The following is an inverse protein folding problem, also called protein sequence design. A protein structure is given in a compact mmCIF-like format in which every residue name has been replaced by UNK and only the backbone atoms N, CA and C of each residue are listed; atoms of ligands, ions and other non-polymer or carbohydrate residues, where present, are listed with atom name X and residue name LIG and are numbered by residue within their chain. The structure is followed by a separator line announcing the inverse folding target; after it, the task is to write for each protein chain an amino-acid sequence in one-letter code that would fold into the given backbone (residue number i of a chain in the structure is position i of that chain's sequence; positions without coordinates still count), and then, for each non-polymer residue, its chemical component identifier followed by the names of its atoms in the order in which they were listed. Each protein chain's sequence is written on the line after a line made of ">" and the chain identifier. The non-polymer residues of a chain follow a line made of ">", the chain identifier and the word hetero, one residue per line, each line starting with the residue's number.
data_IF_692414064450
#
_entry.id   IF_692414064450
#
_cell.length_a   1.000
_cell.length_b   1.000
_cell.length_c   1.000
_cell.angle_alpha   90.00
_cell.angle_beta   90.00
_cell.angle_gamma   90.00
#
_symmetry.space_group_name_H-M   'P 1'
#
loop_
_entity.id
_entity.type
_entity.pdbx_description
1 polymer ?
#
# COMPACT_ATOMS: atom_id res chain seq x y z
N UNK A 1 -0.48 -2.76 -29.17
CA UNK A 1 -1.08 -3.64 -29.96
C UNK A 1 -0.84 -4.90 -28.89
N UNK A 2 1.16 -4.99 -28.93
CA UNK A 2 1.51 -6.32 -28.39
C UNK A 2 1.10 -6.25 -26.67
N UNK A 3 1.44 -4.95 -26.35
CA UNK A 3 1.50 -4.71 -24.96
C UNK A 3 -0.01 -5.16 -24.50
N UNK A 4 -0.94 -4.40 -25.03
CA UNK A 4 -2.28 -4.72 -25.02
C UNK A 4 -2.85 -6.59 -24.44
N UNK A 5 -1.89 -7.17 -25.52
CA UNK A 5 -2.39 -8.80 -25.86
C UNK A 5 -1.51 -9.49 -24.65
N UNK A 6 -0.55 -8.66 -24.09
CA UNK A 6 0.65 -10.01 -23.41
C UNK A 6 0.05 -9.21 -22.09
N UNK A 7 -0.64 -7.91 -21.60
CA UNK A 7 -1.53 -7.15 -20.37
C UNK A 7 -2.33 -7.98 -20.35
N UNK A 8 -3.33 -8.25 -21.40
CA UNK A 8 -4.23 -9.37 -20.89
C UNK A 8 -4.02 -10.47 -20.81
N UNK A 9 -3.10 -11.26 -21.21
CA UNK A 9 -2.30 -12.54 -21.02
C UNK A 9 -2.13 -13.22 -19.68
N UNK A 10 -1.33 -11.79 -19.21
CA UNK A 10 -0.84 -11.90 -17.73
C UNK A 10 -1.95 -11.63 -16.85
N UNK A 11 -2.86 -10.85 -17.30
CA UNK A 11 -3.95 -10.69 -16.36
C UNK A 11 -4.93 -12.19 -16.37
N UNK A 12 -4.53 -12.47 -17.35
CA UNK A 12 -5.64 -14.54 -17.24
C UNK A 12 -4.52 -14.92 -16.12
N UNK A 13 -3.50 -14.97 -16.56
CA UNK A 13 -2.64 -16.19 -16.26
C UNK A 13 -2.08 -15.86 -14.68
N UNK A 14 -2.31 -14.43 -13.77
CA UNK A 14 -1.87 -14.23 -12.83
C UNK A 14 -2.49 -13.68 -11.96
N UNK A 15 -4.07 -13.36 -12.06
CA UNK A 15 -5.25 -12.50 -11.63
C UNK A 15 -6.68 -13.16 -12.47
N UNK A 16 -6.79 -13.81 -13.27
CA UNK A 16 -7.95 -14.77 -13.42
C UNK A 16 -8.82 -13.79 -14.07
N UNK A 17 -8.23 -12.58 -15.29
CA UNK A 17 -9.00 -11.70 -15.63
C UNK A 17 -9.68 -12.03 -17.01
N UNK A 18 -10.56 -11.28 -17.15
CA UNK A 18 -11.50 -11.62 -18.03
C UNK A 18 -10.85 -12.21 -19.58
N UNK A 19 -11.68 -12.88 -20.42
CA UNK A 19 -10.95 -13.63 -21.80
C UNK A 19 -11.56 -12.51 -22.57
N UNK A 20 -11.92 -11.16 -22.28
CA UNK A 20 -11.62 -10.13 -23.53
C UNK A 20 -11.29 -9.05 -22.93
N UNK A 21 -10.91 -7.41 -23.21
CA UNK A 21 -10.81 -6.26 -23.02
C UNK A 21 -12.47 -5.64 -22.76
N UNK A 22 -12.41 -5.42 -21.22
CA UNK A 22 -13.98 -5.00 -20.55
C UNK A 22 -13.75 -3.37 -20.39
N UNK A 23 -15.10 -3.28 -20.09
CA UNK A 23 -14.86 -1.66 -19.45
C UNK A 23 -14.32 -1.92 -18.54
N UNK A 24 -13.87 -2.62 -17.90
CA UNK A 24 -12.99 -2.73 -16.41
C UNK A 24 -11.90 -2.55 -16.82
N UNK A 25 -11.54 -2.97 -17.71
CA UNK A 25 -9.79 -3.20 -17.98
C UNK A 25 -9.18 -1.98 -18.83
N UNK A 26 -8.07 -1.57 -18.53
CA UNK A 26 -7.22 -1.01 -19.25
C UNK A 26 -5.93 -1.28 -19.43
N UNK A 27 -5.33 -1.52 -20.54
CA UNK A 27 -3.95 -1.67 -20.79
C UNK A 27 -3.15 -0.82 -20.47
N UNK A 28 -2.34 -1.37 -19.79
CA UNK A 28 -0.98 -0.33 -18.86
C UNK A 28 -0.05 -0.22 -20.14
N UNK A 29 0.49 0.07 -20.93
CA UNK A 29 1.53 0.13 -21.42
C UNK A 29 3.03 -0.31 -20.67
N UNK A 30 3.95 -0.93 -21.00
CA UNK A 30 5.23 -1.30 -20.15
C UNK A 30 6.18 -0.45 -20.17
N UNK A 31 6.17 0.94 -20.96
CA UNK A 31 6.52 2.15 -20.59
C UNK A 31 6.19 3.51 -19.48
N UNK A 32 4.88 3.14 -19.80
CA UNK A 32 4.08 3.83 -18.54
C UNK A 32 3.81 2.93 -17.04
N UNK A 33 4.82 2.19 -17.46
CA UNK A 33 3.99 0.99 -16.17
C UNK A 33 4.70 1.60 -14.61
N UNK A 34 5.59 2.22 -14.65
CA UNK A 34 6.14 2.63 -13.14
C UNK A 34 4.82 3.88 -12.65
N UNK A 35 4.64 4.60 -14.03
CA UNK A 35 3.80 6.39 -13.23
C UNK A 35 2.29 5.74 -13.14
N UNK A 36 2.24 4.00 -13.63
CA UNK A 36 0.61 4.19 -13.63
C UNK A 36 0.73 2.71 -12.68
N UNK A 37 1.43 1.78 -12.35
CA UNK A 37 1.53 1.45 -11.35
C UNK A 37 1.79 0.81 -10.17
N UNK A 38 2.86 1.71 -10.54
CA UNK A 38 4.13 1.73 -8.99
C UNK A 38 3.58 2.88 -8.10
N UNK A 39 3.13 4.34 -8.81
CA UNK A 39 2.71 5.28 -8.11
C UNK A 39 1.83 5.32 -7.56
N UNK A 40 0.67 4.62 -8.35
CA UNK A 40 -0.66 4.36 -7.85
C UNK A 40 -0.82 3.16 -6.86
N UNK A 41 0.48 2.49 -6.34
CA UNK A 41 0.14 1.38 -6.01
C UNK A 41 1.17 2.22 -4.02
N UNK A 42 2.12 2.86 -4.66
CA UNK A 42 2.48 3.94 -3.19
C UNK A 42 1.33 5.07 -3.11
N UNK A 43 0.17 5.78 -3.76
CA UNK A 43 -0.37 6.72 -2.92
C UNK A 43 -1.65 5.22 -2.71
N UNK A 44 -2.12 4.45 -2.99
CA UNK A 44 -2.73 3.24 -2.21
C UNK A 44 -2.59 2.85 -0.93
N UNK A 45 -1.20 2.85 -0.70
CA UNK A 45 -0.45 1.92 0.43
C UNK A 45 -0.62 3.66 1.55
N UNK A 46 0.05 4.65 0.77
CA UNK A 46 0.03 5.94 1.34
C UNK A 46 -1.11 6.34 2.26
N UNK A 47 -2.66 6.10 1.45
CA UNK A 47 -3.63 6.59 1.61
C UNK A 47 -4.75 5.59 2.75
N UNK A 48 -4.30 3.91 2.55
CA UNK A 48 -4.34 3.62 3.84
C UNK A 48 -3.77 4.02 5.23
N UNK A 49 -2.39 3.84 5.04
CA UNK A 49 -1.51 4.95 6.28
C UNK A 49 -2.17 6.18 6.92
N UNK A 50 -2.69 6.70 5.95
CA UNK A 50 -3.10 8.27 6.65
C UNK A 50 -4.82 7.68 6.99
N UNK A 51 -5.16 7.01 6.17
CA UNK A 51 -7.02 6.76 6.88
C UNK A 51 -7.01 5.93 8.34
N UNK A 52 -6.01 5.24 8.45
CA UNK A 52 -6.01 4.67 9.93
C UNK A 52 -5.29 5.82 11.04
N UNK A 53 -4.53 6.60 10.56
CA UNK A 53 -4.44 7.36 11.57
C UNK A 53 -4.97 8.54 11.61
N UNK A 54 -6.11 8.60 10.88
CA UNK A 54 -7.25 9.69 10.90
C UNK A 54 -8.37 9.23 11.95
N UNK A 55 -8.92 7.61 12.11
CA UNK A 55 -9.61 7.02 12.44
C UNK A 55 -9.31 6.97 14.11
N UNK A 56 -7.80 6.86 14.18
CA UNK A 56 -7.54 6.89 15.35
C UNK A 56 -7.77 8.31 16.23
N UNK A 57 -6.92 9.01 15.57
CA UNK A 57 -7.48 10.58 16.37
C UNK A 57 -9.15 10.74 16.60
N UNK A 58 -9.45 10.39 15.43
CA UNK A 58 -11.08 10.19 15.77
C UNK A 58 -11.64 10.35 16.80
N UNK A 59 -11.02 8.67 17.40
CA UNK A 59 -11.12 7.92 18.67
C UNK A 59 -10.30 8.44 19.86
N UNK A 60 -9.60 9.34 19.77
CA UNK A 60 -8.79 10.17 20.72
C UNK A 60 -9.50 11.50 20.87
N UNK A 61 -10.90 11.84 20.68
CA UNK A 61 -11.45 13.03 20.71
C UNK A 61 -11.80 12.66 22.29
N UNK A 62 -11.87 13.71 23.26
CA UNK A 62 -12.28 13.70 24.99
C UNK A 62 -13.71 13.73 25.12
N UNK A 63 -14.42 12.62 25.21
CA UNK A 63 -15.09 12.49 25.71
C UNK A 63 -15.67 13.14 26.70
N UNK A 64 -16.37 14.81 26.14
CA UNK A 64 -16.44 15.90 27.46
C UNK A 64 -16.32 16.81 26.61
N UNK A 65 -16.08 17.48 25.25
CA UNK A 65 -16.15 18.23 24.60
C UNK A 65 -17.90 18.47 24.22
N UNK A 66 -18.36 19.39 24.50
CA UNK A 66 -20.13 19.84 24.37
C UNK A 66 -19.80 19.51 22.51
N UNK A 67 -20.67 19.11 22.32
CA UNK A 67 -20.74 18.68 21.08
C UNK A 67 -20.91 19.92 20.07
N UNK A 68 -20.20 20.44 19.56
CA UNK A 68 -20.15 21.60 18.41
C UNK A 68 -20.99 20.87 17.11
N UNK A 69 -21.97 21.44 16.71
CA UNK A 69 -22.75 20.64 15.37
C UNK A 69 -21.51 20.53 14.62
N UNK A 70 -21.59 19.23 14.10
CA UNK A 70 -21.19 18.13 13.62
C UNK A 70 -20.16 18.56 11.67
N UNK A 71 -19.42 20.25 11.98
CA UNK A 71 -18.56 20.26 11.04
C UNK A 71 -18.02 19.42 11.21
N UNK A 72 -18.22 18.67 9.37
CA UNK A 72 -17.50 17.76 9.06
C UNK A 72 -15.76 18.13 9.07
N UNK A 73 -15.09 17.94 10.11
CA UNK A 73 -14.02 18.16 10.20
C UNK A 73 -12.99 18.09 8.80
N UNK A 74 -12.49 18.99 8.55
CA UNK A 74 -11.51 19.23 7.48
C UNK A 74 -10.60 17.84 7.46
N UNK A 75 -10.57 17.19 6.02
CA UNK A 75 -9.73 16.26 6.16
C UNK A 75 -8.78 16.26 6.18
N UNK A 76 -7.99 15.95 7.44
CA UNK A 76 -6.52 16.60 8.09
C UNK A 76 -5.55 15.62 6.60
N UNK A 77 -4.74 17.18 6.32
CA UNK A 77 -4.17 16.77 5.37
C UNK A 77 -3.00 15.71 5.55
N UNK A 78 -2.97 14.77 4.60
CA UNK A 78 -1.85 13.55 4.45
C UNK A 78 -0.87 14.31 4.37
N UNK A 79 0.11 14.30 5.19
CA UNK A 79 1.56 14.70 5.36
C UNK A 79 2.44 14.05 5.71
N UNK A 80 3.65 14.02 5.30
CA UNK A 80 4.70 12.95 6.14
C UNK A 80 5.78 12.82 7.11
N UNK A 81 5.29 14.04 7.99
CA UNK A 81 5.45 15.28 9.10
C UNK A 81 4.82 14.42 9.98
N UNK A 82 3.24 14.25 9.57
CA UNK A 82 2.03 13.89 10.23
C UNK A 82 2.22 12.39 10.69
N UNK A 83 2.75 11.37 9.52
CA UNK A 83 3.30 10.14 10.11
C UNK A 83 4.25 9.82 11.02
N UNK A 84 5.58 11.31 10.53
CA UNK A 84 6.47 10.75 11.43
C UNK A 84 6.39 11.35 12.70
N UNK A 85 6.01 12.27 12.88
CA UNK A 85 5.07 12.69 14.33
C UNK A 85 4.45 12.37 15.17
N UNK A 86 3.73 10.79 14.50
CA UNK A 86 2.90 9.93 15.08
C UNK A 86 3.38 8.60 15.61
N UNK A 87 4.99 8.68 14.97
CA UNK A 87 5.58 7.17 14.79
C UNK A 87 6.68 7.45 16.30
N UNK A 88 6.88 8.62 16.27
CA UNK A 88 7.98 9.25 17.17
C UNK A 88 7.18 9.76 18.30
N UNK A 89 5.84 9.84 18.69
CA UNK A 89 4.92 10.19 19.57
C UNK A 89 5.41 9.16 20.63
N UNK A 90 5.56 9.62 22.33
CA UNK A 90 5.87 8.93 23.73
C UNK A 90 4.26 8.38 23.92
N UNK A 91 4.22 7.04 24.63
CA UNK A 91 2.47 6.56 24.60
C UNK A 91 2.38 7.65 25.82
N UNK A 92 0.80 8.06 25.22
CA UNK A 92 0.46 9.07 26.03
C UNK A 92 -0.16 8.63 27.44
N UNK A 93 -0.24 7.54 27.38
CA UNK A 93 -0.96 6.81 28.95
C UNK A 93 0.14 5.66 29.12
N UNK A 94 0.60 5.66 31.06
CA UNK A 94 1.11 4.40 31.56
C UNK A 94 -0.01 3.25 31.22
N UNK A 95 -1.24 3.38 31.04
CA UNK A 95 -2.13 2.00 31.26
C UNK A 95 -2.18 1.42 29.21
N UNK A 96 -1.94 2.37 28.25
CA UNK A 96 -1.95 1.66 27.41
C UNK A 96 -0.65 0.37 26.72
N UNK A 97 0.36 0.24 28.09
CA UNK A 97 1.07 -0.51 27.59
C UNK A 97 2.67 -0.04 27.37
N UNK A 98 3.22 -0.90 27.25
CA UNK A 98 4.67 -0.32 26.96
C UNK A 98 4.82 -0.45 24.92
N UNK A 99 4.48 -0.49 24.58
CA UNK A 99 3.68 -0.86 23.03
C UNK A 99 3.53 0.60 22.53
N UNK A 100 4.28 1.17 22.11
CA UNK A 100 3.66 2.67 21.54
C UNK A 100 3.62 2.67 20.36
N UNK A 101 3.06 3.79 19.42
CA UNK A 101 2.09 3.68 18.05
C UNK A 101 2.32 3.05 17.03
N UNK A 102 3.61 2.63 16.89
CA UNK A 102 4.30 1.98 15.93
C UNK A 102 3.63 0.34 16.05
N UNK A 103 3.92 -0.48 17.10
CA UNK A 103 3.00 -1.91 16.88
C UNK A 103 1.50 -1.32 16.99
N UNK A 104 0.71 -0.75 17.23
CA UNK A 104 -0.24 -0.86 17.15
C UNK A 104 -0.96 -0.27 15.94
N UNK A 105 -0.50 0.05 15.25
CA UNK A 105 -0.85 0.71 13.80
C UNK A 105 -0.09 -0.20 12.66
N UNK A 106 0.77 -1.12 13.27
CA UNK A 106 1.04 -2.24 12.87
C UNK A 106 0.34 -3.65 12.45
N UNK A 107 -0.33 -3.49 13.92
CA UNK A 107 -1.20 -4.73 14.17
C UNK A 107 -2.20 -4.59 13.20
N UNK A 108 -3.32 -3.21 13.30
CA UNK A 108 -4.21 -3.08 12.02
C UNK A 108 -4.45 -2.87 10.84
N UNK A 109 -2.61 -2.44 10.12
CA UNK A 109 -2.79 -2.76 8.79
C UNK A 109 -2.59 -4.04 8.86
N UNK A 110 -1.60 -4.97 9.50
CA UNK A 110 -1.99 -6.39 8.58
C UNK A 110 -3.14 -6.97 9.43
N UNK A 111 -4.35 -6.43 9.69
CA UNK A 111 -5.53 -7.06 10.03
C UNK A 111 -6.32 -6.65 8.47
N UNK A 112 -5.77 -5.03 8.02
CA UNK A 112 -6.65 -4.43 6.93
C UNK A 112 -5.76 -5.33 5.64
N UNK A 113 -4.64 -5.37 5.73
CA UNK A 113 -4.03 -6.09 4.37
C UNK A 113 -4.78 -7.43 4.34
N UNK A 114 -4.96 -8.04 5.53
CA UNK A 114 -5.22 -9.49 5.27
C UNK A 114 -6.45 -9.69 4.63
N UNK A 115 -7.55 -9.00 4.92
CA UNK A 115 -8.85 -8.72 4.55
C UNK A 115 -8.62 -8.74 3.21
N UNK A 116 -8.09 -7.52 2.44
CA UNK A 116 -8.38 -7.50 1.28
C UNK A 116 -7.18 -8.70 0.79
N UNK A 117 -6.85 -9.55 0.87
CA UNK A 117 -5.78 -10.55 0.28
C UNK A 117 -7.18 -11.85 0.14
N UNK A 118 -7.57 -11.74 1.44
CA UNK A 118 -8.53 -12.48 1.79
C UNK A 118 -9.92 -12.25 0.72
N UNK A 119 -9.99 -11.05 0.39
CA UNK A 119 -11.06 -10.54 -0.34
C UNK A 119 -10.60 -10.68 -2.12
N UNK A 120 -9.62 -10.20 -2.28
CA UNK A 120 -8.94 -10.78 -4.04
C UNK A 120 -9.03 -12.38 -3.61
N UNK A 121 -8.49 -13.47 -3.38
CA UNK A 121 -8.87 -14.41 -3.18
C UNK A 121 -10.00 -15.02 -3.54
N UNK A 122 -10.95 -14.52 -2.91
CA UNK A 122 -12.78 -14.75 -3.06
C UNK A 122 -13.24 -14.53 -4.30
N UNK A 123 -12.88 -13.10 -5.03
CA UNK A 123 -12.55 -12.73 -6.26
C UNK A 123 -12.23 -13.40 -7.55
N UNK A 124 -10.90 -13.79 -7.10
CA UNK A 124 -10.32 -14.58 -8.34
C UNK A 124 -10.86 -16.31 -8.02
N UNK A 125 -11.33 -16.74 -7.22
CA UNK A 125 -11.84 -18.05 -6.50
C UNK A 125 -13.25 -18.16 -7.51
N UNK A 126 -13.91 -16.94 -7.73
CA UNK A 126 -14.98 -16.65 -8.11
C UNK A 126 -14.75 -16.69 -10.14
N UNK A 127 -14.17 -17.30 -10.25
CA UNK A 127 -14.95 -17.00 -12.16
C UNK A 127 -16.24 -17.63 -12.32
N UNK A 128 -16.51 -17.23 -13.93
CA UNK A 128 -17.61 -16.95 -13.79
C UNK A 128 -18.59 -17.78 -13.94
N UNK A 129 -18.97 -18.98 -12.87
CA UNK A 129 -20.14 -19.69 -13.17
C UNK A 129 -21.50 -18.86 -12.93
N UNK A 130 -21.90 -18.30 -14.24
CA UNK A 130 -23.09 -18.07 -14.33
C UNK A 130 -23.88 -18.78 -15.90
N UNK A 131 -24.23 -19.91 -15.47
CA UNK A 131 -25.30 -20.02 -16.93
C UNK A 131 -25.06 -21.68 -17.23
N UNK A 132 -25.82 -22.74 -16.77
CA UNK A 132 -26.60 -23.82 -16.87
C UNK A 132 -26.44 -24.69 -16.09
N UNK A 133 -27.99 -24.24 -15.41
CA UNK A 133 -28.93 -25.93 -14.52
C UNK A 133 -28.26 -27.22 -15.47
N UNK A 134 -27.82 -27.83 -15.35
CA UNK A 134 -27.32 -29.08 -16.29
C UNK A 134 -26.81 -30.44 -15.07
N UNK A 135 -27.44 -31.35 -14.67
CA UNK A 135 -27.28 -32.44 -13.48
C UNK A 135 -25.92 -33.29 -13.94
N UNK A 136 -25.10 -33.46 -12.88
CA UNK A 136 -23.61 -33.92 -12.55
C UNK A 136 -22.65 -34.47 -13.43
N UNK A 137 -21.76 -33.75 -13.76
CA UNK A 137 -20.13 -34.23 -14.22
C UNK A 137 -19.31 -33.08 -14.74
N UNK A 138 -18.06 -33.03 -13.85
CA UNK A 138 -17.58 -32.08 -13.50
C UNK A 138 -16.15 -31.88 -14.72
N UNK A 139 -15.60 -30.28 -14.58
CA UNK A 139 -14.24 -29.67 -14.99
C UNK A 139 -14.88 -28.98 -16.33
N UNK A 140 -14.52 -27.36 -16.23
CA UNK A 140 -13.99 -26.55 -17.12
C UNK A 140 -12.87 -26.12 -16.26
N UNK A 141 -12.01 -26.32 -16.05
CA UNK A 141 -10.59 -25.97 -15.52
C UNK A 141 -9.58 -26.74 -16.38
N UNK A 142 -8.58 -25.70 -16.57
CA UNK A 142 -7.15 -26.43 -17.62
C UNK A 142 -6.45 -27.66 -16.73
N UNK A 143 -6.57 -28.61 -16.81
CA UNK A 143 -6.02 -29.40 -16.36
C UNK A 143 -4.68 -29.34 -15.81
N UNK A 144 -4.14 -28.68 -16.68
CA UNK A 144 -2.55 -28.14 -16.38
C UNK A 144 -2.11 -27.33 -15.36
N UNK A 145 -3.01 -26.50 -15.06
CA UNK A 145 -2.88 -25.31 -14.30
C UNK A 145 -3.69 -25.58 -12.77
N UNK A 146 -4.77 -26.63 -12.56
CA UNK A 146 -5.20 -27.02 -11.86
C UNK A 146 -4.77 -27.67 -10.60
N UNK A 147 -3.10 -28.49 -11.22
CA UNK A 147 -2.33 -29.41 -10.15
C UNK A 147 -1.93 -28.61 -9.59
N UNK A 148 -1.22 -27.53 -9.44
CA UNK A 148 0.01 -26.49 -9.42
C UNK A 148 -0.48 -25.79 -8.00
N UNK A 149 -1.69 -25.42 -7.57
CA UNK A 149 -1.71 -24.68 -6.05
C UNK A 149 -1.15 -25.32 -5.48
N UNK A 150 0.14 -24.24 -4.75
CA UNK A 150 1.39 -24.51 -3.34
C UNK A 150 0.13 -24.85 -2.20
N UNK A 151 0.33 -25.73 -1.43
CA UNK A 151 -0.23 -26.64 -0.29
C UNK A 151 0.32 -25.66 0.83
N UNK A 152 1.29 -24.99 0.50
CA UNK A 152 1.74 -23.95 1.50
C UNK A 152 2.31 -22.74 0.78
N UNK A 153 1.91 -21.72 1.37
CA UNK A 153 2.55 -20.15 0.70
C UNK A 153 3.68 -19.78 0.64
N UNK A 154 3.94 -19.61 -1.12
CA UNK A 154 4.64 -19.32 -1.76
C UNK A 154 5.92 -18.48 -0.62
N UNK A 155 5.28 -17.38 -0.48
CA UNK A 155 6.38 -16.54 0.86
C UNK A 155 5.62 -16.15 2.23
N UNK A 156 6.53 -16.24 2.90
CA UNK A 156 6.31 -16.27 4.44
C UNK A 156 5.48 -15.21 4.84
N UNK A 157 4.07 -15.02 5.64
CA UNK A 157 3.76 -13.89 5.90
C UNK A 157 3.99 -13.00 6.31
N UNK A 158 3.91 -11.85 6.05
CA UNK A 158 4.73 -10.10 6.21
C UNK A 158 4.34 -9.79 7.54
N UNK A 159 5.19 -9.57 8.45
CA UNK A 159 5.08 -9.06 9.68
C UNK A 159 4.06 -7.70 9.72
N UNK A 160 3.66 -7.41 10.82
CA UNK A 160 2.70 -5.96 10.64
C UNK A 160 3.62 -4.96 10.35
N UNK A 161 4.94 -5.42 11.29
CA UNK A 161 6.11 -4.60 11.03
C UNK A 161 6.58 -3.78 9.74
N UNK A 162 7.23 -5.08 8.86
CA UNK A 162 7.62 -5.12 7.55
C UNK A 162 6.18 -4.30 6.85
N UNK A 163 4.86 -4.55 7.28
CA UNK A 163 4.16 -3.92 6.42
C UNK A 163 4.29 -2.26 6.67
N UNK A 164 4.24 -2.10 7.79
CA UNK A 164 4.28 -0.54 8.42
C UNK A 164 5.58 0.35 7.72
N UNK A 165 6.88 -0.70 7.72
CA UNK A 165 7.54 0.26 6.62
C UNK A 165 7.44 0.00 5.46
N UNK A 166 6.54 -0.66 4.50
CA UNK A 166 6.52 -0.64 3.74
C UNK A 166 5.88 0.52 3.29
N UNK A 167 4.39 1.07 4.05
CA UNK A 167 3.51 2.15 3.62
C UNK A 167 3.96 3.10 4.37
N UNK A 168 5.22 3.25 5.55
CA UNK A 168 5.61 4.31 4.88
C UNK A 168 6.59 4.68 4.20
N UNK A 169 7.30 3.61 3.86
CA UNK A 169 7.79 3.85 2.42
C UNK A 169 7.79 4.51 0.74
N UNK A 170 6.12 3.94 1.22
CA UNK A 170 5.14 4.56 -0.14
C UNK A 170 4.89 5.85 0.22
N UNK A 171 4.42 6.43 1.89
CA UNK A 171 4.12 7.83 1.55
C UNK A 171 5.44 8.85 1.54
N UNK A 172 6.75 8.49 2.06
CA UNK A 172 7.95 9.06 1.46
C UNK A 172 8.30 8.90 0.01
N UNK A 173 7.75 8.00 -0.59
CA UNK A 173 8.28 7.68 -2.19
C UNK A 173 7.02 8.88 -2.68
N UNK A 174 5.78 8.74 -2.46
CA UNK A 174 4.97 9.97 -2.91
C UNK A 174 5.25 11.48 -2.35
N UNK A 175 6.08 11.68 -0.96
CA UNK A 175 6.25 13.01 -0.99
C UNK A 175 7.27 13.19 -1.86
N UNK A 176 8.03 12.98 -2.37
CA UNK A 176 9.38 12.94 -3.03
C UNK A 176 8.93 12.84 -4.45
N UNK A 177 8.33 12.34 -4.83
CA UNK A 177 7.49 12.84 -6.24
C UNK A 177 6.61 14.25 -7.04
N UNK A 178 5.81 13.91 -5.29
CA UNK A 178 5.01 15.73 -5.33
C UNK A 178 5.81 16.60 -4.96
N UNK A 179 6.31 16.69 -4.63
CA UNK A 179 7.69 17.98 -3.70
C UNK A 179 9.12 18.15 -3.96
N UNK A 180 9.55 16.88 -4.45
CA UNK A 180 11.01 16.83 -5.16
C UNK A 180 11.38 16.54 -6.67
N UNK A 181 10.46 16.52 -7.37
CA UNK A 181 10.60 15.90 -8.44
C UNK A 181 11.16 14.29 -9.07
N UNK A 182 10.92 13.45 -7.82
CA UNK A 182 11.17 12.29 -8.17
C UNK A 182 10.33 11.40 -9.03
N UNK A 183 10.42 10.57 -9.71
CA UNK A 183 9.71 9.59 -10.51
C UNK A 183 9.55 8.49 -9.75
N UNK A 184 8.46 7.26 -9.93
CA UNK A 184 8.37 6.45 -9.79
C UNK A 184 8.99 5.33 -11.05
N UNK A 185 9.96 4.26 -10.31
CA UNK A 185 10.62 3.24 -11.30
C UNK A 185 10.27 2.08 -11.07
N UNK A 186 10.79 1.12 -12.15
CA UNK A 186 10.52 -0.16 -11.44
C UNK A 186 12.27 -0.71 -12.00
N UNK A 187 12.53 -2.00 -10.61
CA UNK A 187 13.69 -2.25 -10.91
C UNK A 187 13.47 -3.86 -11.31
N UNK A 188 13.50 -4.76 -12.31
CA UNK A 188 13.22 -6.22 -12.12
C UNK A 188 13.05 -7.17 -11.28
N UNK A 189 14.86 -6.58 -10.74
CA UNK A 189 15.51 -7.53 -9.61
C UNK A 189 14.57 -7.01 -7.85
N UNK A 190 14.42 -6.06 -7.83
CA UNK A 190 14.11 -5.73 -6.65
C UNK A 190 12.67 -4.98 -6.48
N UNK A 191 12.15 -4.34 -7.53
CA UNK A 191 10.75 -3.47 -7.65
C UNK A 191 10.63 -2.46 -7.59
N UNK A 192 9.65 -1.92 -7.18
CA UNK A 192 9.24 -0.28 -6.75
C UNK A 192 10.55 0.41 -6.51
N UNK A 193 10.73 1.10 -8.04
CA UNK A 193 11.94 2.28 -7.31
C UNK A 193 11.73 3.58 -6.95
N UNK A 194 12.36 4.48 -6.17
CA UNK A 194 12.49 5.58 -6.54
C UNK A 194 14.01 6.32 -7.04
N UNK A 195 13.51 6.94 -8.36
CA UNK A 195 14.38 7.84 -8.92
C UNK A 195 14.37 9.53 -8.80
N UNK A 196 15.42 9.56 -8.41
CA UNK A 196 16.05 10.83 -8.47
C UNK A 196 16.89 11.54 -9.30
N UNK A 197 16.67 12.68 -10.33
CA UNK A 197 17.60 12.91 -11.30
C UNK A 197 17.62 11.60 -11.79
N UNK A 198 17.17 10.95 -12.55
CA UNK A 198 17.03 9.87 -13.04
C UNK A 198 18.10 8.64 -12.58
N UNK A 199 18.67 8.53 -11.49
CA UNK A 199 18.91 7.74 -10.68
C UNK A 199 17.91 6.80 -9.61
N UNK A 200 18.50 5.96 -9.31
CA UNK A 200 17.69 4.72 -8.31
C UNK A 200 18.73 5.26 -6.99
N UNK A 201 17.70 5.80 -5.49
CA UNK A 201 18.09 5.49 -4.34
C UNK A 201 17.56 4.15 -3.82
N UNK A 202 18.42 3.55 -3.48
CA UNK A 202 18.06 2.23 -2.55
C UNK A 202 18.73 2.58 -1.37
N UNK A 203 19.05 3.74 -0.67
CA UNK A 203 19.54 3.96 1.02
C UNK A 203 18.24 4.32 1.80
N UNK A 204 16.92 4.64 1.47
CA UNK A 204 15.94 4.62 2.01
C UNK A 204 15.58 3.78 3.07
N UNK A 205 16.01 2.04 3.06
CA UNK A 205 15.23 0.74 3.21
C UNK A 205 15.94 1.46 5.46
N UNK A 206 17.00 1.80 5.54
CA UNK A 206 17.62 2.16 6.68
C UNK A 206 16.53 2.62 7.72
N UNK A 207 16.62 4.32 6.61
CA UNK A 207 16.22 5.46 7.52
C UNK A 207 14.78 5.39 7.90
N UNK A 208 13.95 4.20 7.18
CA UNK A 208 12.61 3.92 7.51
C UNK A 208 12.29 2.27 8.30
N UNK A 209 13.39 2.19 8.60
CA UNK A 209 13.61 0.54 9.59
C UNK A 209 13.77 1.87 10.96
N UNK A 210 14.73 2.72 10.94
CA UNK A 210 14.94 3.03 12.29
C UNK A 210 13.85 4.05 13.05
N UNK A 211 12.94 4.75 12.05
CA UNK A 211 11.60 5.28 12.39
C UNK A 211 10.57 4.36 12.60
N UNK A 212 10.48 3.36 12.59
CA UNK A 212 9.04 2.10 12.66
C UNK A 212 9.93 1.62 13.54
N UNK A 213 11.09 1.09 14.08
CA UNK A 213 11.78 0.01 14.48
C UNK A 213 11.98 0.47 16.03
N UNK A 214 12.75 2.01 16.19
CA UNK A 214 13.38 2.59 17.34
C UNK A 214 12.55 3.89 17.62
N UNK A 215 11.85 4.08 16.78
CA UNK A 215 11.15 5.55 16.51
C UNK A 215 11.86 6.81 16.42
N UNK A 216 13.16 6.65 15.93
CA UNK A 216 14.00 7.28 15.52
C UNK A 216 13.94 8.32 14.08
N UNK A 217 13.62 9.62 13.79
CA UNK A 217 13.44 9.59 12.91
C UNK A 217 14.22 10.93 11.95
N UNK A 218 15.10 10.76 13.07
CA UNK A 218 16.39 11.60 12.81
C UNK A 218 17.13 10.98 11.27
N UNK A 219 17.43 9.93 11.10
CA UNK A 219 18.15 9.15 9.86
C UNK A 219 17.18 9.50 8.24
N UNK A 220 15.74 9.70 8.79
CA UNK A 220 14.59 9.65 7.74
C UNK A 220 14.76 11.39 7.64
N UNK A 221 14.43 12.23 8.15
CA UNK A 221 14.84 13.73 8.27
C UNK A 221 16.11 13.90 7.16
N UNK A 222 17.31 13.42 7.63
CA UNK A 222 18.69 13.35 7.10
C UNK A 222 18.64 13.34 5.31
N UNK A 223 18.05 12.48 4.95
CA UNK A 223 17.66 11.75 4.17
C UNK A 223 16.66 12.07 3.04
N UNK A 224 15.62 12.60 3.97
CA UNK A 224 14.75 13.63 3.29
C UNK A 224 14.90 15.33 2.73
N UNK A 225 16.24 15.96 3.89
CA UNK A 225 16.76 17.04 3.37
C UNK A 225 17.98 16.95 2.19
N UNK A 226 18.57 15.73 2.29
CA UNK A 226 19.36 15.59 0.86
C UNK A 226 18.75 15.49 -0.47
N UNK A 227 17.44 14.80 -0.62
CA UNK A 227 16.60 14.52 -1.61
C UNK A 227 15.63 15.94 -1.55
N UNK A 228 15.60 17.09 -0.83
CA UNK A 228 14.85 18.36 -0.85
C UNK A 228 13.03 18.00 -0.85
N UNK A 229 13.10 16.68 -0.33
CA UNK A 229 11.59 16.46 0.29
C UNK A 229 10.90 17.20 1.30
N UNK A 230 9.71 17.89 1.05
CA UNK A 230 9.09 18.87 1.83
C UNK A 230 8.31 17.94 2.67
N UNK A 231 8.32 17.09 3.76
CA UNK A 231 7.81 15.78 4.55
C UNK A 231 6.33 17.04 5.22
N UNK A 232 6.03 18.29 5.41
CA UNK A 232 4.81 19.02 5.45
C UNK A 232 3.94 19.59 4.51
N UNK A 233 4.34 18.75 3.32
CA UNK A 233 3.74 19.61 2.32
C UNK A 233 2.37 18.71 2.10
N UNK A 234 1.11 18.64 1.51
CA UNK A 234 0.09 17.72 1.56
C UNK A 234 0.60 17.02 0.21
N UNK A 235 0.43 15.39 0.19
CA UNK A 235 0.63 14.44 -0.40
C UNK A 235 -0.74 14.10 -1.29
N UNK A 236 -0.60 14.23 -2.43
CA UNK A 236 -1.85 13.51 -2.62
C UNK A 236 -1.81 11.81 -3.34
N UNK A 237 -3.10 11.62 -2.79
CA UNK A 237 -3.29 10.16 -2.43
C UNK A 237 -3.98 9.50 -3.08
N UNK A 238 -4.65 9.99 -4.37
CA UNK A 238 -5.71 9.62 -5.41
C UNK A 238 -5.23 10.21 -7.32
#
# INVERSE_FOLDING_TARGET
>A
MIDEATSLLAARLFHGGPPEPGPDWSPVDWGAYPEEVVDRKWRQEAARLNRLLDERDDAHEPIGAAPAPASASAPTPATLARVMDRLTAAPSDPADGTDGDAPRLAARLSVEVAREEAAATRAHGRGPAAGAEGPAGGSGGDPWIDGFAPVFPLQPPRTGRELLADHVTAMVCCAAVDTAGAAPGLDWLDGPALLVGGRRRADLAHPVLSLVEDGDDGPLRAWLGEVGVRPEKPVRLV
#
